data_IF_594341649670
#
_entry.id   IF_594341649670
#
_cell.length_a   1.000
_cell.length_b   1.000
_cell.length_c   1.000
_cell.angle_alpha   90.00
_cell.angle_beta   90.00
_cell.angle_gamma   90.00
#
_symmetry.space_group_name_H-M   'P 1'
#
loop_
_entity.id
_entity.type
_entity.pdbx_description
1 polymer ?
#
# COMPACT_ATOMS: atom_id res chain seq x y z
N UNK A 1 18.47 -17.26 8.85
CA UNK A 1 18.95 -15.96 8.20
C UNK A 1 17.63 -15.29 7.45
N UNK A 2 16.92 -14.65 8.92
CA UNK A 2 15.17 -14.27 8.49
C UNK A 2 15.15 -12.90 8.53
N UNK A 3 16.33 -12.12 9.28
CA UNK A 3 15.95 -10.90 10.05
C UNK A 3 15.79 -9.49 9.37
N UNK A 4 16.36 -9.77 8.40
CA UNK A 4 17.43 -8.47 8.06
C UNK A 4 16.28 -7.81 6.74
N UNK A 5 14.93 -8.26 6.36
CA UNK A 5 14.20 -7.53 5.56
C UNK A 5 13.47 -6.73 6.73
N UNK A 6 12.81 -7.16 7.60
CA UNK A 6 11.47 -7.15 8.30
C UNK A 6 12.30 -5.78 8.98
N UNK A 7 13.16 -5.94 9.81
CA UNK A 7 14.06 -5.09 10.45
C UNK A 7 13.75 -3.79 9.63
N UNK A 8 14.84 -3.94 8.50
CA UNK A 8 14.78 -2.45 7.54
C UNK A 8 13.39 -2.13 6.63
N UNK A 9 12.24 -2.63 6.41
CA UNK A 9 11.03 -2.28 6.89
C UNK A 9 10.48 -1.37 7.56
N UNK A 10 10.88 -2.02 9.15
CA UNK A 10 9.98 -1.00 10.56
C UNK A 10 10.75 0.05 10.20
N UNK A 11 12.12 -0.20 9.97
CA UNK A 11 12.79 1.01 9.85
C UNK A 11 12.45 2.28 8.76
N UNK A 12 11.90 1.96 7.73
CA UNK A 12 11.90 2.58 6.83
C UNK A 12 10.74 3.08 6.92
N UNK A 13 9.25 2.49 7.84
CA UNK A 13 7.89 2.62 7.70
C UNK A 13 8.13 3.71 9.20
N UNK A 14 9.05 4.10 9.92
CA UNK A 14 9.50 4.86 10.72
C UNK A 14 10.04 6.58 10.21
N UNK A 15 10.92 6.30 9.20
CA UNK A 15 11.58 7.06 8.27
C UNK A 15 10.20 7.83 7.67
N UNK A 16 9.14 7.10 6.97
CA UNK A 16 7.97 7.30 6.47
C UNK A 16 6.88 8.08 6.95
N UNK A 17 6.78 7.74 8.32
CA UNK A 17 5.67 8.44 9.36
C UNK A 17 6.65 10.00 9.46
N UNK A 18 7.49 10.37 9.61
CA UNK A 18 8.21 11.63 9.72
C UNK A 18 7.96 12.21 8.23
N UNK A 19 8.35 11.64 7.43
CA UNK A 19 7.75 12.16 6.18
C UNK A 19 6.37 12.36 5.87
N UNK A 20 5.80 11.66 6.59
CA UNK A 20 4.15 11.96 5.94
C UNK A 20 4.04 12.95 7.04
N UNK A 21 4.34 13.98 7.84
CA UNK A 21 4.08 15.19 9.33
C UNK A 21 4.85 15.77 7.97
N UNK A 22 5.52 15.79 7.27
CA UNK A 22 6.29 16.64 6.48
C UNK A 22 5.13 17.03 5.18
N UNK A 23 4.29 16.13 4.91
CA UNK A 23 3.54 15.97 3.61
C UNK A 23 4.30 15.85 2.66
N UNK A 24 5.57 14.98 2.43
CA UNK A 24 5.98 14.79 1.22
C UNK A 24 6.02 13.37 0.82
N UNK A 25 4.56 12.84 0.46
CA UNK A 25 4.18 11.50 -0.02
C UNK A 25 4.77 11.46 -0.90
N UNK A 26 5.21 12.17 -2.34
CA UNK A 26 6.19 11.55 -3.15
C UNK A 26 7.34 10.98 -3.24
N UNK A 27 7.93 11.81 -2.38
CA UNK A 27 9.60 10.93 -1.30
C UNK A 27 9.08 9.16 -1.12
N UNK A 28 8.37 9.58 0.10
CA UNK A 28 7.78 8.44 0.53
C UNK A 28 6.91 7.11 -0.35
N UNK A 29 6.60 7.94 -1.34
CA UNK A 29 5.99 6.62 -2.52
C UNK A 29 8.11 6.03 -3.14
N UNK A 30 8.01 7.29 -3.38
CA UNK A 30 9.74 6.17 -4.12
C UNK A 30 10.39 5.46 -2.84
N UNK A 31 10.72 5.65 -1.85
CA UNK A 31 11.74 4.70 -1.07
C UNK A 31 10.76 3.93 -0.65
N UNK A 32 9.31 3.57 -0.51
CA UNK A 32 8.72 2.65 -0.67
C UNK A 32 8.63 1.45 -2.28
N UNK A 33 8.92 2.28 -3.25
CA UNK A 33 8.94 1.79 -4.32
C UNK A 33 10.24 1.22 -4.58
N UNK A 34 11.76 1.52 -4.27
CA UNK A 34 12.45 0.95 -3.85
C UNK A 34 12.74 -0.61 -3.34
N UNK A 35 12.47 -0.24 -2.46
CA UNK A 35 11.77 -1.71 -1.39
C UNK A 35 11.03 -2.88 -2.16
N UNK A 36 10.15 -2.48 -2.68
CA UNK A 36 9.34 -3.27 -3.39
C UNK A 36 9.62 -4.04 -4.61
N UNK A 37 10.97 -2.93 -5.21
CA UNK A 37 11.26 -3.82 -6.62
C UNK A 37 12.54 -4.56 -5.64
N UNK A 38 13.26 -4.23 -4.61
CA UNK A 38 14.08 -5.19 -3.99
C UNK A 38 13.44 -6.66 -3.74
N UNK A 39 12.32 -6.48 -2.77
CA UNK A 39 11.37 -7.48 -2.07
C UNK A 39 10.91 -8.46 -3.40
N UNK A 40 10.92 -8.19 -4.25
CA UNK A 40 10.34 -8.44 -5.59
C UNK A 40 11.90 -9.43 -6.44
N UNK A 41 12.17 -8.62 -5.84
CA UNK A 41 14.02 -9.31 -7.14
C UNK A 41 14.60 -10.94 -6.26
N UNK A 42 14.34 -10.53 -3.88
CA UNK A 42 14.89 -11.47 -3.49
C UNK A 42 13.22 -12.86 -3.36
N UNK A 43 12.20 -12.13 -4.03
CA UNK A 43 11.14 -12.92 -3.94
C UNK A 43 10.01 -12.89 -2.65
N UNK A 44 10.44 -12.43 -2.26
CA UNK A 44 9.88 -12.40 -0.69
C UNK A 44 8.64 -11.88 -0.61
N UNK A 45 7.55 -12.58 -0.55
CA UNK A 45 5.94 -12.30 -0.83
C UNK A 45 5.84 -11.91 0.53
N UNK A 46 6.63 -11.75 1.23
CA UNK A 46 5.71 -11.62 2.81
C UNK A 46 6.16 -10.33 2.99
N UNK A 47 7.13 -9.74 2.72
CA UNK A 47 7.91 -8.24 3.18
C UNK A 47 7.27 -7.52 1.59
N UNK A 48 7.12 -8.34 0.55
CA UNK A 48 6.50 -7.23 -0.47
C UNK A 48 4.89 -6.90 -0.36
N UNK A 49 4.29 -7.96 0.27
CA UNK A 49 2.76 -7.76 0.68
C UNK A 49 2.77 -6.65 1.59
N UNK A 50 3.69 -6.84 2.63
CA UNK A 50 3.44 -5.74 3.81
C UNK A 50 4.51 -4.40 3.44
N UNK A 51 4.89 -4.18 2.26
CA UNK A 51 5.08 -2.86 1.70
C UNK A 51 3.91 -2.52 0.94
N UNK A 52 3.32 -3.11 0.30
CA UNK A 52 2.51 -2.31 -0.88
C UNK A 52 0.89 -2.28 0.36
N UNK A 53 0.81 -2.96 1.30
CA UNK A 53 -0.09 -2.24 2.21
C UNK A 53 0.39 -0.91 2.88
N UNK A 54 1.63 -0.69 3.18
CA UNK A 54 1.73 0.27 3.76
C UNK A 54 1.81 1.87 2.56
N UNK A 55 1.86 1.25 1.12
CA UNK A 55 2.17 2.45 0.05
C UNK A 55 0.58 2.70 0.35
N UNK A 56 -0.59 1.94 0.45
CA UNK A 56 -1.83 1.84 -0.08
C UNK A 56 -2.12 2.61 1.25
N UNK A 57 -1.71 2.57 2.73
CA UNK A 57 -1.99 3.51 4.53
C UNK A 57 -1.46 4.86 3.40
N UNK A 58 -0.66 4.42 3.67
CA UNK A 58 0.15 6.29 3.26
C UNK A 58 -0.77 6.93 2.17
N UNK A 59 -0.72 6.37 0.90
CA UNK A 59 -2.05 7.29 0.59
C UNK A 59 -3.14 7.65 0.86
N UNK A 60 -4.17 6.84 1.91
CA UNK A 60 -4.86 7.15 2.59
C UNK A 60 -4.82 8.13 3.95
N UNK A 61 -3.82 8.03 4.45
CA UNK A 61 -3.52 9.21 5.37
C UNK A 61 -3.26 10.55 4.89
N UNK A 62 -2.51 10.30 3.37
CA UNK A 62 -1.90 11.59 2.81
C UNK A 62 -3.53 12.17 2.00
N UNK A 63 -5.05 11.49 2.45
CA UNK A 63 -5.98 12.01 1.56
C UNK A 63 -5.99 11.78 -0.26
N UNK A 64 -4.60 11.09 -0.78
CA UNK A 64 -4.47 10.61 -1.53
C UNK A 64 -4.97 9.88 -2.51
N UNK A 65 -6.86 10.31 -3.06
CA UNK A 65 -7.23 8.85 -3.36
C UNK A 65 -6.61 8.82 -4.95
N UNK A 66 -6.42 9.19 -5.50
CA UNK A 66 -6.28 8.82 -7.02
C UNK A 66 -5.11 8.18 -7.22
N UNK A 67 -4.13 8.40 -6.44
CA UNK A 67 -2.69 7.81 -6.23
C UNK A 67 -3.08 6.03 -5.79
N UNK A 68 -3.84 6.35 -4.53
CA UNK A 68 -4.63 5.47 -3.52
C UNK A 68 -5.13 4.30 -4.78
N UNK A 69 -6.37 4.81 -5.68
CA UNK A 69 -7.01 3.85 -6.47
C UNK A 69 -5.91 3.13 -7.83
N UNK A 70 -5.05 3.79 -8.68
CA UNK A 70 -4.00 3.50 -9.28
C UNK A 70 -3.13 2.44 -8.67
N UNK A 71 -2.84 2.75 -7.42
CA UNK A 71 -2.11 1.59 -6.53
C UNK A 71 -2.77 -0.19 -6.49
N UNK A 72 -3.86 0.43 -6.14
CA UNK A 72 -4.89 -0.65 -5.70
C UNK A 72 -5.43 -1.72 -7.11
N UNK A 73 -5.41 -0.81 -7.89
CA UNK A 73 -5.83 -1.37 -9.71
C UNK A 73 -4.39 -1.90 -9.97
N UNK A 74 -3.38 -2.06 -9.56
CA UNK A 74 -1.88 -1.98 -10.04
C UNK A 74 -1.97 -3.46 -9.07
N UNK A 75 -2.36 -3.28 -7.96
CA UNK A 75 -1.97 -5.10 -6.91
C UNK A 75 -2.83 -5.93 -7.36
N UNK A 76 -4.38 -5.11 -7.87
CA UNK A 76 -4.98 -6.42 -7.86
C UNK A 76 -5.00 -7.26 -9.26
N UNK A 77 -4.04 -6.75 -10.66
CA UNK A 77 -3.75 -6.84 -11.40
C UNK A 77 -2.77 -8.20 -11.82
N UNK A 78 -2.06 -7.97 -10.73
CA UNK A 78 -0.70 -8.46 -10.26
C UNK A 78 -1.08 -10.06 -9.71
N UNK A 79 -0.57 -11.00 -10.67
CA UNK A 79 -0.93 -12.88 -10.51
C UNK A 79 -0.91 -13.49 -9.67
N UNK A 80 -2.22 -14.68 -9.40
CA UNK A 80 -2.22 -15.73 -8.65
C UNK A 80 -1.25 -15.74 -7.41
N UNK A 81 -0.35 -15.54 -7.40
CA UNK A 81 0.83 -15.56 -6.34
C UNK A 81 0.13 -14.69 -4.77
N UNK A 82 -0.36 -13.68 -5.44
CA UNK A 82 -0.72 -12.56 -4.41
C UNK A 82 -1.83 -12.19 -4.38
N UNK A 83 -3.04 -13.58 -4.56
CA UNK A 83 -4.16 -13.37 -4.15
C UNK A 83 -4.53 -13.35 -2.33
N UNK A 84 -3.63 -13.59 -1.58
CA UNK A 84 -3.70 -13.36 0.03
C UNK A 84 -3.40 -11.98 -0.11
N UNK A 85 -2.56 -11.24 -0.44
CA UNK A 85 -2.40 -9.96 -0.24
C UNK A 85 -3.10 -8.76 -0.32
N UNK A 86 -3.76 -9.23 -1.60
CA UNK A 86 -4.95 -9.12 -2.48
C UNK A 86 -5.88 -8.68 -1.80
N UNK A 87 -6.63 -10.37 -0.98
CA UNK A 87 -8.04 -9.91 0.19
C UNK A 87 -7.98 -9.24 1.22
N UNK A 88 -6.23 -8.88 1.70
CA UNK A 88 -6.07 -8.24 2.83
C UNK A 88 -5.87 -6.88 2.36
N UNK A 89 -5.37 -6.15 1.17
CA UNK A 89 -5.86 -5.25 0.99
C UNK A 89 -7.02 -4.87 0.39
N UNK A 90 -7.58 -5.32 0.43
CA UNK A 90 -9.10 -5.68 -0.46
C UNK A 90 -10.23 -5.25 1.42
N UNK A 91 -9.68 -6.31 2.41
CA UNK A 91 -10.00 -6.18 3.54
C UNK A 91 -9.67 -4.48 4.30
N UNK A 92 -8.13 -4.05 4.31
CA UNK A 92 -8.14 -2.28 4.67
C UNK A 92 -8.97 -2.13 3.81
N UNK A 93 -9.31 -1.63 2.88
CA UNK A 93 -10.49 -0.99 2.26
C UNK A 93 -11.66 -1.03 2.67
N UNK A 94 -12.26 -1.91 2.70
CA UNK A 94 -13.61 -1.90 3.06
C UNK A 94 -13.63 -1.46 4.80
N UNK A 95 -12.75 -1.24 5.56
CA UNK A 95 -12.47 -0.75 6.52
C UNK A 95 -12.91 0.31 6.38
N UNK A 96 -12.08 1.20 5.42
CA UNK A 96 -11.34 2.21 5.37
C UNK A 96 -12.79 3.25 4.60
N UNK A 97 -13.22 1.96 3.81
CA UNK A 97 -14.86 2.59 3.06
C UNK A 97 -15.85 3.06 4.17
N UNK A 98 -15.87 2.33 5.34
CA UNK A 98 -16.92 2.54 6.17
C UNK A 98 -16.59 3.64 6.94
N UNK A 99 -15.27 4.07 7.56
CA UNK A 99 -14.67 5.12 8.02
C UNK A 99 -14.86 6.61 7.29
N UNK A 100 -14.78 6.46 5.87
CA UNK A 100 -14.57 7.65 4.88
C UNK A 100 -16.17 8.26 4.73
N UNK A 101 -16.49 9.66 5.41
CA UNK A 101 -17.63 10.09 5.31
C UNK A 101 -17.96 10.33 4.16
N UNK A 102 -16.93 10.76 2.66
CA UNK A 102 -18.03 10.98 1.68
C UNK A 102 -17.58 10.29 0.57
N UNK A 103 -19.15 10.17 -0.07
CA UNK A 103 -19.82 9.53 -0.32
C UNK A 103 -18.96 9.49 -1.85
N UNK A 104 -18.54 10.28 -2.68
CA UNK A 104 -17.79 10.50 -4.25
C UNK A 104 -16.72 9.61 -4.34
N UNK A 105 -15.83 9.41 -2.91
CA UNK A 105 -14.76 8.33 -2.43
C UNK A 105 -15.45 7.07 -2.70
N UNK A 106 -16.29 6.98 -1.53
CA UNK A 106 -17.13 5.78 -1.51
C UNK A 106 -17.49 5.19 -2.73
N UNK A 107 -17.94 5.83 -3.87
CA UNK A 107 -18.22 5.05 -5.51
C UNK A 107 -17.24 4.85 -5.67
N UNK A 108 -16.09 5.43 -6.22
CA UNK A 108 -14.74 5.59 -6.96
C UNK A 108 -14.39 4.01 -6.03
N UNK A 109 -14.47 4.26 -4.70
CA UNK A 109 -13.41 2.95 -4.38
C UNK A 109 -14.07 1.61 -4.63
N UNK A 110 -15.80 1.58 -4.82
CA UNK A 110 -16.30 0.42 -5.01
C UNK A 110 -16.65 0.01 -6.62
N UNK A 111 -16.22 1.16 -7.39
CA UNK A 111 -16.03 1.30 -8.97
C UNK A 111 -14.61 0.32 -8.92
N UNK A 112 -13.68 0.99 -8.54
CA UNK A 112 -12.20 0.00 -8.30
C UNK A 112 -12.47 -1.49 -8.58
N UNK A 113 -12.85 -1.77 -6.82
CA UNK A 113 -13.26 -3.42 -5.88
C UNK A 113 -14.39 -3.91 -7.16
N UNK A 114 -14.97 -3.89 -8.17
CA UNK A 114 -16.68 -4.16 -8.74
C UNK A 114 -15.24 -4.51 -9.98
N UNK A 115 -14.33 -4.26 -10.58
CA UNK A 115 -13.93 -4.12 -12.32
C UNK A 115 -12.62 -5.33 -12.03
#
# INVERSE_FOLDING_TARGET
MENNCSILIDQTLKECDELLRDGKIHEILHRLYTIEDETRIVRDVIANGKIILSIVQYCYKAQQWNLFAKHVIRYSQMSNQSQQIEMKIVQYLKSCIEEINDVKIKIKLIEILQK
#
